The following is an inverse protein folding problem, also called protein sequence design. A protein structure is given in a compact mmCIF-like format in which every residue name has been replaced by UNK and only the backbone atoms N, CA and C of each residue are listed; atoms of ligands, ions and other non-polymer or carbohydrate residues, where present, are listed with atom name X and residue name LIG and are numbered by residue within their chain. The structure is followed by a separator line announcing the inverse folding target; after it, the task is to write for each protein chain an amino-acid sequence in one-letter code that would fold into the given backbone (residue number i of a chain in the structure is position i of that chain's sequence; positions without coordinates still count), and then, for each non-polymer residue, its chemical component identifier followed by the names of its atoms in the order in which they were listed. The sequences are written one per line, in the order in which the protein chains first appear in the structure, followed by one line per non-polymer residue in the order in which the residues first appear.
data_IF_953091192031
#
_entry.id   IF_953091192031
#
_cell.length_a   1.000
_cell.length_b   1.000
_cell.length_c   1.000
_cell.angle_alpha   90.00
_cell.angle_beta   90.00
_cell.angle_gamma   90.00
#
_symmetry.space_group_name_H-M   'P 1'
#
loop_
_entity.id
_entity.type
_entity.pdbx_description
1 polymer ?
#
# COMPACT_ATOMS: atom_id res chain seq x y z
N UNK A 1 13.25 -45.42 7.40
CA UNK A 1 12.12 -44.92 7.85
C UNK A 1 12.35 -43.61 6.94
N UNK A 2 11.70 -44.30 5.58
CA UNK A 2 11.34 -43.18 4.83
C UNK A 2 10.56 -42.28 5.68
N UNK A 3 10.35 -40.73 5.38
CA UNK A 3 9.67 -39.95 5.48
C UNK A 3 9.18 -39.27 4.14
N UNK A 4 8.42 -40.04 3.68
CA UNK A 4 7.88 -39.51 2.43
C UNK A 4 7.43 -38.07 2.66
N UNK A 5 8.09 -36.80 2.40
CA UNK A 5 7.36 -35.50 2.14
C UNK A 5 6.12 -35.64 0.88
N UNK A 6 4.82 -35.92 1.26
CA UNK A 6 4.15 -35.74 0.14
C UNK A 6 3.95 -34.20 0.28
N UNK A 7 4.69 -33.80 -0.76
CA UNK A 7 4.70 -32.06 -1.58
C UNK A 7 3.45 -32.49 -2.44
N UNK A 8 1.79 -32.12 -1.32
CA UNK A 8 0.78 -32.18 -1.87
C UNK A 8 0.67 -30.59 -3.16
N UNK A 9 1.32 -30.98 -4.25
CA UNK A 9 0.90 -29.61 -5.09
C UNK A 9 -0.04 -29.81 -5.59
N UNK A 10 -0.96 -28.82 -4.88
CA UNK A 10 -2.33 -28.22 -5.37
C UNK A 10 -2.39 -28.04 -7.02
N UNK A 11 -2.45 -29.25 -7.85
CA UNK A 11 -2.64 -28.71 -9.33
C UNK A 11 -3.44 -28.38 -9.95
N UNK A 12 -5.14 -28.62 -9.37
CA UNK A 12 -5.69 -28.01 -9.32
C UNK A 12 -6.02 -26.32 -10.01
N UNK A 13 -6.33 -26.31 -11.25
CA UNK A 13 -6.87 -25.12 -11.71
C UNK A 13 -8.33 -25.36 -11.25
N UNK A 14 -8.75 -24.19 -10.27
CA UNK A 14 -9.91 -24.03 -9.73
C UNK A 14 -10.59 -23.38 -11.00
N UNK A 15 -11.31 -23.70 -11.70
CA UNK A 15 -12.44 -22.91 -12.54
C UNK A 15 -13.17 -22.38 -11.59
N UNK A 16 -13.63 -20.85 -11.89
CA UNK A 16 -14.37 -19.51 -11.01
C UNK A 16 -15.59 -19.42 -11.85
N UNK A 17 -16.30 -19.19 -11.25
CA UNK A 17 -18.05 -18.56 -11.79
C UNK A 17 -18.45 -17.22 -10.89
N UNK A 18 -18.24 -16.07 -11.91
CA UNK A 18 -18.57 -14.78 -11.85
C UNK A 18 -20.17 -14.76 -11.66
N UNK A 19 -20.86 -14.25 -10.74
CA UNK A 19 -22.19 -14.02 -10.08
C UNK A 19 -22.43 -12.41 -10.67
N UNK A 20 -22.71 -11.82 -11.83
CA UNK A 20 -23.28 -10.19 -12.00
C UNK A 20 -24.65 -10.08 -11.69
N UNK A 21 -25.44 -9.34 -10.69
CA UNK A 21 -26.75 -8.95 -10.80
C UNK A 21 -27.07 -7.59 -11.11
N UNK A 22 -27.60 -7.67 -12.72
CA UNK A 22 -27.65 -6.28 -12.81
C UNK A 22 -29.50 -6.49 -13.32
N UNK A 23 -29.97 -5.08 -13.02
CA UNK A 23 -31.49 -5.12 -13.40
C UNK A 23 -32.09 -6.44 -12.64
N UNK A 24 -32.09 -6.48 -12.19
CA UNK A 24 -32.32 -7.67 -11.07
C UNK A 24 -32.26 -9.05 -11.84
N UNK A 25 -31.87 -9.10 -12.96
CA UNK A 25 -30.99 -10.44 -13.56
C UNK A 25 -29.49 -11.17 -13.46
N UNK A 26 -29.32 -12.10 -12.79
CA UNK A 26 -28.78 -13.25 -12.63
C UNK A 26 -27.83 -13.07 -13.89
N UNK A 27 -26.69 -12.98 -14.01
CA UNK A 27 -25.59 -13.45 -15.28
C UNK A 27 -24.57 -14.23 -15.01
N UNK A 28 -24.03 -14.80 -15.45
CA UNK A 28 -23.39 -16.05 -14.80
C UNK A 28 -22.20 -16.11 -16.19
N UNK A 29 -21.07 -15.75 -15.71
CA UNK A 29 -20.19 -15.94 -16.53
C UNK A 29 -18.58 -16.40 -15.96
N UNK A 30 -17.65 -17.01 -16.64
CA UNK A 30 -16.23 -17.73 -15.93
C UNK A 30 -15.48 -16.61 -16.07
N UNK A 31 -14.92 -16.58 -15.07
CA UNK A 31 -13.98 -16.60 -13.75
C UNK A 31 -12.54 -16.51 -14.37
N UNK A 32 -11.50 -15.63 -14.87
CA UNK A 32 -10.16 -15.36 -14.96
C UNK A 32 -9.65 -15.46 -13.90
N UNK A 33 -8.64 -16.85 -13.18
CA UNK A 33 -7.51 -16.42 -12.25
C UNK A 33 -6.24 -15.81 -12.96
N UNK A 34 -5.85 -14.77 -12.29
CA UNK A 34 -4.04 -14.40 -12.60
C UNK A 34 -3.92 -14.56 -11.55
N UNK A 35 -2.80 -14.43 -11.34
CA UNK A 35 -1.53 -14.94 -9.59
C UNK A 35 -0.34 -14.19 -9.59
N UNK A 36 -0.44 -13.29 -9.12
CA UNK A 36 0.70 -12.63 -9.33
C UNK A 36 2.11 -13.26 -8.98
N UNK A 37 2.93 -12.94 -10.01
CA UNK A 37 4.68 -13.21 -9.82
C UNK A 37 5.67 -13.30 -8.68
N UNK A 38 5.25 -12.17 -8.04
CA UNK A 38 5.73 -11.68 -7.25
C UNK A 38 5.19 -11.28 -6.10
N UNK A 39 5.54 -12.83 -4.78
CA UNK A 39 5.65 -12.94 -3.63
C UNK A 39 6.68 -13.21 -2.93
N UNK A 40 7.91 -12.85 -3.39
CA UNK A 40 8.99 -12.95 -2.21
C UNK A 40 9.78 -14.16 -1.80
N UNK A 41 9.76 -15.16 -2.25
CA UNK A 41 9.91 -16.55 -2.20
C UNK A 41 8.62 -17.49 -1.26
N UNK A 42 7.80 -16.50 -0.66
CA UNK A 42 6.58 -16.87 0.36
C UNK A 42 5.83 -18.47 -1.20
N UNK A 43 5.42 -19.28 -0.07
CA UNK A 43 4.59 -20.35 -0.79
C UNK A 43 3.39 -19.90 -1.47
N UNK A 44 2.71 -18.27 -0.89
CA UNK A 44 1.25 -18.37 -2.12
C UNK A 44 1.43 -16.79 -2.39
N UNK A 45 1.14 -16.30 -3.32
CA UNK A 45 1.13 -15.26 -4.12
C UNK A 45 -0.07 -14.70 -4.09
N UNK A 46 -0.57 -13.18 -4.11
CA UNK A 46 -1.55 -13.03 -4.42
C UNK A 46 -2.25 -13.13 -5.44
N UNK A 47 -3.71 -12.66 -6.07
CA UNK A 47 -4.34 -13.03 -7.15
C UNK A 47 -5.47 -12.54 -7.57
N UNK A 48 -5.83 -12.02 -8.56
CA UNK A 48 -7.36 -11.19 -9.36
C UNK A 48 -8.32 -12.51 -9.31
N UNK A 49 -9.19 -12.27 -9.49
CA UNK A 49 -10.01 -12.76 -10.33
C UNK A 49 -11.12 -12.26 -11.04
N UNK A 50 -10.82 -11.92 -12.42
CA UNK A 50 -11.29 -11.36 -12.98
C UNK A 50 -12.39 -11.52 -13.76
N UNK A 51 -14.14 -10.84 -13.80
CA UNK A 51 -14.94 -11.85 -14.11
C UNK A 51 -15.08 -10.55 -15.34
N UNK A 52 -15.57 -11.06 -16.86
CA UNK A 52 -15.69 -9.96 -17.70
C UNK A 52 -17.46 -10.18 -17.71
N UNK A 53 -17.59 -8.71 -18.04
CA UNK A 53 -18.83 -7.64 -17.49
C UNK A 53 -19.83 -8.36 -18.92
N UNK A 54 -20.96 -9.15 -19.33
CA UNK A 54 -20.90 -9.31 -20.46
C UNK A 54 -21.81 -8.01 -21.16
N UNK A 55 -22.45 -7.56 -22.44
CA UNK A 55 -23.04 -6.51 -22.94
C UNK A 55 -24.56 -6.52 -22.87
N UNK A 56 -25.15 -7.96 -21.96
CA UNK A 56 -26.25 -7.93 -21.62
C UNK A 56 -26.52 -7.14 -20.04
N UNK A 57 -25.24 -6.82 -19.55
CA UNK A 57 -25.08 -6.55 -18.02
C UNK A 57 -23.62 -5.29 -17.89
N UNK A 58 -24.22 -4.01 -18.45
CA UNK A 58 -23.16 -3.24 -18.68
C UNK A 58 -22.65 -2.65 -17.41
N UNK A 59 -23.73 -2.39 -16.26
CA UNK A 59 -23.71 -1.99 -14.80
C UNK A 59 -24.07 -3.03 -14.05
N UNK A 60 -23.21 -4.02 -13.62
CA UNK A 60 -23.72 -5.14 -12.77
C UNK A 60 -23.71 -3.94 -11.10
N UNK A 61 -24.61 -4.17 -10.32
CA UNK A 61 -24.73 -3.55 -8.56
C UNK A 61 -23.86 -4.82 -8.10
N UNK A 62 -23.76 -5.77 -8.10
CA UNK A 62 -23.26 -7.18 -7.16
C UNK A 62 -22.97 -7.65 -7.88
N UNK A 63 -21.57 -8.16 -7.25
CA UNK A 63 -20.77 -9.72 -7.74
C UNK A 63 -20.70 -10.33 -6.49
N UNK A 64 -20.74 -12.24 -7.24
CA UNK A 64 -20.27 -12.78 -6.20
C UNK A 64 -19.38 -13.91 -6.92
N UNK A 65 -18.19 -14.76 -6.31
CA UNK A 65 -17.75 -15.44 -7.14
C UNK A 65 -17.94 -16.87 -6.40
N UNK A 66 -17.82 -17.60 -6.97
CA UNK A 66 -17.68 -19.07 -6.97
C UNK A 66 -16.82 -20.22 -7.34
N UNK A 67 -16.60 -21.35 -6.76
CA UNK A 67 -15.80 -22.25 -6.92
C UNK A 67 -17.02 -22.75 -8.19
N UNK A 68 -16.31 -23.48 -9.62
CA UNK A 68 -16.83 -24.08 -10.28
C UNK A 68 -17.38 -25.27 -10.16
N UNK A 69 -16.38 -25.94 -8.69
CA UNK A 69 -16.56 -27.45 -8.28
C UNK A 69 -17.44 -27.22 -7.24
N UNK A 70 -18.04 -26.45 -6.73
CA UNK A 70 -18.84 -26.59 -5.54
C UNK A 70 -20.67 -26.25 -5.97
N UNK A 71 -21.20 -27.00 -5.21
CA UNK A 71 -23.10 -26.29 -5.28
C UNK A 71 -22.59 -24.48 -4.28
N UNK A 72 -23.48 -23.38 -4.92
CA UNK A 72 -23.72 -22.54 -4.52
C UNK A 72 -24.19 -22.72 -2.90
N UNK A 73 -23.53 -22.80 -1.91
CA UNK A 73 -23.97 -22.87 -0.71
C UNK A 73 -24.26 -21.19 -0.08
N UNK A 74 -25.14 -20.33 0.11
CA UNK A 74 -24.94 -19.25 0.24
C UNK A 74 -24.02 -18.29 -0.43
N UNK A 75 -24.64 -17.60 -1.44
CA UNK A 75 -23.66 -17.09 -2.47
C UNK A 75 -23.73 -15.05 -1.68
N UNK A 76 -22.61 -15.13 -1.38
CA UNK A 76 -22.41 -13.52 -0.62
C UNK A 76 -22.00 -12.87 -1.63
N UNK A 77 -23.19 -11.62 -1.84
CA UNK A 77 -22.48 -10.42 -2.87
C UNK A 77 -22.09 -9.53 -2.30
N UNK A 78 -20.97 -8.98 -3.08
CA UNK A 78 -20.09 -7.73 -3.11
C UNK A 78 -20.91 -6.54 -3.79
N UNK A 79 -21.04 -5.31 -3.77
CA UNK A 79 -21.54 -4.30 -3.96
C UNK A 79 -21.16 -3.50 -4.59
N UNK A 80 -20.77 -3.32 -5.81
CA UNK A 80 -19.64 -2.59 -7.06
C UNK A 80 -20.47 -1.10 -7.01
N UNK A 81 -19.06 -0.22 -6.19
CA UNK A 81 -19.69 1.55 -6.43
C UNK A 81 -18.70 1.86 -7.13
N UNK A 82 -19.13 2.75 -7.98
CA UNK A 82 -18.69 4.12 -8.91
C UNK A 82 -18.66 5.01 -8.17
N UNK A 83 -17.88 5.49 -7.38
CA UNK A 83 -17.73 7.37 -7.18
C UNK A 83 -17.11 7.53 -7.75
N UNK A 84 -17.13 8.67 -8.81
CA UNK A 84 -16.04 10.00 -9.43
C UNK A 84 -15.69 11.39 -8.25
N UNK A 85 -15.32 10.64 -7.18
CA UNK A 85 -14.05 11.44 -6.44
C UNK A 85 -12.87 12.07 -7.09
N UNK A 86 -12.14 12.79 -7.34
CA UNK A 86 -11.01 12.81 -7.14
C UNK A 86 -10.51 13.04 -6.09
N UNK A 87 -10.16 11.80 -5.63
CA UNK A 87 -9.30 11.72 -4.36
C UNK A 87 -7.82 11.18 -4.09
N UNK A 88 -6.50 12.09 -3.53
CA UNK A 88 -5.43 10.84 -3.31
C UNK A 88 -5.34 10.25 -2.26
N UNK A 89 -5.16 9.06 -2.62
CA UNK A 89 -5.35 8.07 -1.20
C UNK A 89 -3.83 7.32 -1.04
N UNK A 90 -3.71 6.90 -0.11
CA UNK A 90 -2.52 6.99 0.81
C UNK A 90 -2.31 5.47 1.89
N UNK A 91 -1.26 4.77 1.25
CA UNK A 91 -1.00 3.49 2.32
C UNK A 91 -1.56 2.64 3.30
N UNK A 92 -0.90 1.51 3.07
CA UNK A 92 -0.87 0.15 3.72
C UNK A 92 0.37 -0.70 4.15
N UNK A 93 0.72 -0.53 5.55
CA UNK A 93 1.50 -0.80 6.42
C UNK A 93 1.21 -0.69 7.62
N UNK A 94 1.83 -1.92 8.81
CA UNK A 94 0.90 -2.07 10.04
C UNK A 94 2.20 -1.55 10.89
N UNK A 95 1.58 -0.88 12.21
CA UNK A 95 2.28 -0.52 13.36
C UNK A 95 3.10 0.98 13.21
N UNK A 96 3.24 1.03 14.42
CA UNK A 96 4.45 1.73 14.06
C UNK A 96 4.40 3.66 14.98
N UNK A 97 5.42 3.83 15.62
CA UNK A 97 5.20 5.17 16.64
C UNK A 97 6.09 6.54 15.38
N UNK A 98 4.90 8.01 15.96
CA UNK A 98 4.75 8.66 14.79
C UNK A 98 3.82 8.87 13.78
N UNK A 99 2.69 7.65 13.82
CA UNK A 99 1.34 7.75 13.45
C UNK A 99 0.83 9.21 12.86
N UNK A 100 0.81 10.07 14.17
CA UNK A 100 0.29 11.40 14.11
C UNK A 100 0.78 12.19 13.57
N UNK A 101 2.01 12.06 13.24
CA UNK A 101 3.15 12.82 12.83
C UNK A 101 2.87 12.71 11.19
N UNK A 102 3.00 11.50 11.00
CA UNK A 102 2.62 11.47 8.87
C UNK A 102 1.19 11.80 8.77
N UNK A 103 0.55 11.15 9.57
CA UNK A 103 -0.47 11.78 8.93
C UNK A 103 -0.90 13.09 8.48
N UNK A 104 -0.65 14.08 9.64
CA UNK A 104 -0.77 15.23 10.26
C UNK A 104 0.85 16.06 8.35
N UNK A 105 1.82 15.16 8.39
CA UNK A 105 2.89 15.92 7.30
C UNK A 105 1.48 15.09 5.82
N UNK A 106 0.90 14.35 5.92
CA UNK A 106 0.14 13.78 4.74
C UNK A 106 -0.71 15.28 4.45
N UNK A 107 -1.58 15.54 5.62
CA UNK A 107 -2.49 16.85 5.35
C UNK A 107 -1.84 17.66 4.89
N UNK A 108 -0.61 18.27 5.28
CA UNK A 108 0.02 19.54 4.78
C UNK A 108 0.42 19.56 3.28
N UNK A 109 1.03 18.35 2.92
CA UNK A 109 1.47 17.54 1.81
C UNK A 109 0.03 18.03 0.69
N UNK A 110 -1.07 17.89 1.33
CA UNK A 110 -2.88 18.27 0.31
C UNK A 110 -3.04 16.46 0.13
N UNK A 111 -3.05 15.98 0.64
CA UNK A 111 -3.07 14.26 0.76
C UNK A 111 -4.98 14.81 1.20
N UNK A 112 -6.07 13.98 -0.14
CA UNK A 112 -7.16 14.02 0.87
C UNK A 112 -7.71 13.12 1.71
N UNK A 113 -6.86 12.22 1.76
CA UNK A 113 -7.64 10.78 1.95
C UNK A 113 -6.58 9.32 2.56
N UNK A 114 -6.33 8.70 4.03
CA UNK A 114 -5.19 7.90 3.75
C UNK A 114 -6.47 6.57 4.18
N UNK A 115 -5.57 5.29 3.74
CA UNK A 115 -6.92 4.15 3.54
C UNK A 115 -5.43 3.09 4.47
N UNK A 116 -6.12 3.08 5.71
CA UNK A 116 -4.97 1.79 6.51
C UNK A 116 -5.79 0.42 7.18
N UNK A 117 -4.97 -0.33 6.39
CA UNK A 117 -5.17 -1.75 6.67
C UNK A 117 -5.02 -2.21 7.72
N UNK A 118 -5.69 -2.38 8.38
CA UNK A 118 -5.64 -2.61 10.07
C UNK A 118 -5.55 -4.07 10.42
N UNK A 119 -4.32 -4.93 11.13
CA UNK A 119 -4.36 -5.98 11.60
C UNK A 119 -4.94 -6.49 12.81
N UNK A 120 -3.84 -5.15 13.50
CA UNK A 120 -4.04 -4.73 15.44
C UNK A 120 -3.50 -3.26 15.35
N UNK A 121 -3.37 -2.75 16.67
CA UNK A 121 -2.75 -1.60 17.12
C UNK A 121 -2.94 -1.78 18.53
N UNK A 122 -2.50 -0.58 19.44
CA UNK A 122 -2.32 -0.61 20.65
C UNK A 122 -3.95 0.44 20.79
N UNK A 123 -4.58 0.43 22.20
CA UNK A 123 -5.47 1.67 22.30
C UNK A 123 -5.08 3.05 22.13
N UNK A 124 -4.20 3.40 22.40
CA UNK A 124 -3.70 4.73 21.96
C UNK A 124 -4.08 4.86 20.53
N UNK A 125 -3.30 4.30 19.73
CA UNK A 125 -3.19 4.06 18.06
C UNK A 125 -4.90 4.35 17.14
N UNK A 126 -5.77 3.38 18.13
CA UNK A 126 -6.91 3.06 17.94
C UNK A 126 -7.67 4.25 17.80
N UNK A 127 -7.66 5.09 19.19
CA UNK A 127 -7.70 6.65 19.51
C UNK A 127 -7.60 7.68 18.51
N UNK A 128 -6.73 7.47 17.91
CA UNK A 128 -6.08 8.11 16.78
C UNK A 128 -6.53 7.97 16.04
N UNK A 129 -6.26 7.06 15.38
CA UNK A 129 -7.16 6.13 14.21
C UNK A 129 -8.77 6.28 14.52
N UNK A 130 -9.39 6.39 14.73
CA UNK A 130 -10.94 6.99 15.31
C UNK A 130 -11.08 8.03 15.12
N UNK A 131 -10.16 8.83 15.82
CA UNK A 131 -9.92 10.71 15.23
C UNK A 131 -9.96 10.91 13.60
N UNK A 132 -8.89 10.89 13.58
CA UNK A 132 -8.90 10.83 11.65
C UNK A 132 -10.24 10.10 11.25
N UNK A 133 -10.64 9.25 11.44
CA UNK A 133 -11.72 8.81 10.71
C UNK A 133 -12.72 9.37 10.96
N UNK A 134 -13.52 10.07 12.01
CA UNK A 134 -14.49 11.21 12.35
C UNK A 134 -14.08 12.42 11.37
N UNK A 135 -12.77 12.89 11.50
CA UNK A 135 -12.69 13.95 10.47
C UNK A 135 -12.71 13.32 8.80
N UNK A 136 -12.84 11.97 8.76
CA UNK A 136 -12.92 11.83 7.09
C UNK A 136 -11.10 11.85 6.39
N UNK A 137 -10.57 11.95 6.98
CA UNK A 137 -8.83 11.80 6.49
C UNK A 137 -8.45 10.54 6.49
N UNK A 138 -9.01 9.32 7.34
CA UNK A 138 -8.68 7.82 7.50
C UNK A 138 -10.22 7.20 7.02
N UNK A 139 -9.54 6.08 6.35
CA UNK A 139 -10.50 5.30 6.17
C UNK A 139 -9.79 3.98 6.86
N UNK A 140 -10.24 3.44 7.84
CA UNK A 140 -9.57 1.76 8.21
C UNK A 140 -10.48 0.43 7.75
N UNK A 141 -9.40 0.02 7.14
CA UNK A 141 -10.08 -1.49 6.69
C UNK A 141 -9.48 -2.76 7.57
N UNK A 142 -10.82 -3.29 8.14
CA UNK A 142 -10.25 -4.44 8.71
C UNK A 142 -9.40 -5.68 7.69
N UNK A 143 -8.06 -5.90 8.06
CA UNK A 143 -7.61 -7.05 7.89
C UNK A 143 -6.84 -7.80 8.14
N UNK A 144 -7.82 -9.01 8.41
CA UNK A 144 -7.30 -10.48 9.53
C UNK A 144 -7.28 -11.44 8.89
N UNK A 145 -5.83 -11.02 7.88
CA UNK A 145 -5.69 -12.52 7.12
C UNK A 145 -4.89 -13.07 8.03
N UNK A 146 -4.35 -13.11 9.48
CA UNK A 146 -4.07 -13.89 10.39
C UNK A 146 -4.41 -14.65 10.76
N UNK A 147 -5.91 -14.24 10.82
CA UNK A 147 -7.47 -15.56 11.27
C UNK A 147 -7.44 -17.02 10.23
N UNK A 148 -7.18 -16.35 9.30
CA UNK A 148 -7.66 -17.45 8.42
C UNK A 148 -5.67 -18.09 7.98
N UNK A 149 -4.20 -17.52 7.94
CA UNK A 149 -3.76 -17.85 6.98
C UNK A 149 -2.40 -17.69 8.43
N UNK A 150 -1.39 -18.68 8.12
CA UNK A 150 -0.02 -18.31 9.07
C UNK A 150 0.72 -17.00 8.19
N UNK A 151 0.57 -16.06 8.52
CA UNK A 151 1.16 -15.00 7.45
C UNK A 151 2.11 -14.13 8.20
N UNK A 152 3.64 -14.00 7.70
CA UNK A 152 4.80 -13.78 8.17
C UNK A 152 4.64 -12.27 8.12
N UNK A 153 5.35 -12.02 9.40
CA UNK A 153 5.70 -10.40 9.34
C UNK A 153 6.99 -9.31 8.83
N UNK A 154 7.54 -10.60 8.13
CA UNK A 154 8.70 -10.29 7.34
C UNK A 154 8.87 -10.02 6.23
N UNK A 155 10.46 -9.79 5.54
CA UNK A 155 10.53 -9.37 3.75
C UNK A 155 10.75 -10.91 3.09
N UNK A 156 11.58 -11.97 4.05
CA UNK A 156 11.68 -13.17 3.68
C UNK A 156 11.17 -14.50 4.48
N UNK A 157 11.04 -15.48 4.09
CA UNK A 157 10.40 -17.06 4.57
C UNK A 157 11.73 -17.51 5.37
N UNK A 158 12.60 -16.98 5.02
CA UNK A 158 14.13 -17.56 5.84
C UNK A 158 14.05 -17.16 7.17
N UNK A 159 13.77 -15.63 7.36
CA UNK A 159 13.66 -15.02 8.68
C UNK A 159 12.29 -15.39 9.38
N UNK A 160 11.22 -15.05 9.00
CA UNK A 160 10.15 -15.29 9.44
C UNK A 160 9.22 -16.34 8.71
N UNK A 161 8.69 -17.71 9.06
CA UNK A 161 8.34 -18.11 8.36
C UNK A 161 6.95 -18.35 8.05
N UNK A 162 6.70 -18.30 6.64
CA UNK A 162 4.50 -18.11 6.94
C UNK A 162 4.22 -18.65 5.58
N UNK A 163 3.12 -18.53 5.17
CA UNK A 163 2.55 -18.78 3.76
C UNK A 163 2.11 -17.55 3.08
N UNK A 164 2.52 -16.14 3.44
CA UNK A 164 2.79 -15.04 2.68
C UNK A 164 2.98 -13.79 3.02
N UNK A 165 3.85 -12.97 2.47
CA UNK A 165 4.99 -12.08 3.01
C UNK A 165 4.13 -10.92 3.22
N UNK A 166 4.87 -10.08 4.90
CA UNK A 166 4.30 -8.75 5.49
C UNK A 166 2.63 -8.38 5.35
N UNK A 167 2.27 -9.84 6.74
CA UNK A 167 0.78 -9.55 6.90
C UNK A 167 -0.12 -9.78 5.89
N UNK A 168 0.09 -10.43 4.26
CA UNK A 168 -0.47 -9.86 3.23
C UNK A 168 -0.60 -8.46 3.01
N UNK A 169 0.73 -7.84 2.81
CA UNK A 169 0.86 -6.54 2.13
C UNK A 169 0.82 -6.25 0.15
N UNK A 170 1.24 -7.38 -0.43
CA UNK A 170 0.75 -7.34 -1.56
C UNK A 170 -0.64 -7.46 -2.19
N UNK A 171 -1.36 -8.26 -1.25
CA UNK A 171 -3.14 -8.39 -1.59
C UNK A 171 -3.28 -6.98 -1.29
N UNK A 172 -3.06 -6.51 -0.20
CA UNK A 172 -3.70 -5.28 0.26
C UNK A 172 -3.00 -3.98 -0.61
N UNK A 173 -2.52 -4.31 -1.34
CA UNK A 173 -2.05 -2.88 -1.92
C UNK A 173 -2.73 -2.96 -3.39
N UNK A 174 -2.68 -4.28 -3.77
CA UNK A 174 -3.83 -4.39 -4.90
C UNK A 174 -5.31 -3.83 -4.64
N UNK A 175 -5.92 -4.74 -2.86
CA UNK A 175 -7.19 -4.53 -2.78
C UNK A 175 -7.73 -2.94 -2.57
N UNK A 176 -6.46 -1.43 -2.58
CA UNK A 176 -6.62 -0.18 -2.15
C UNK A 176 -6.47 0.03 -3.69
N UNK A 177 -5.75 -0.51 -4.43
CA UNK A 177 -5.83 0.27 -5.93
C UNK A 177 -7.42 -0.21 -6.56
N UNK A 178 -7.59 -1.30 -6.72
CA UNK A 178 -9.07 -1.42 -7.03
C UNK A 178 -10.32 -0.99 -6.32
N UNK A 179 -10.19 -0.56 -4.97
CA UNK A 179 -11.23 -0.16 -4.16
C UNK A 179 -11.24 1.03 -4.80
N UNK A 180 -10.72 1.74 -5.00
CA UNK A 180 -10.07 3.25 -4.96
C UNK A 180 -10.10 3.68 -6.78
N UNK A 181 -10.18 2.77 -7.47
CA UNK A 181 -9.96 2.79 -9.11
C UNK A 181 -10.65 3.63 -9.70
N UNK A 182 -11.91 3.79 -9.15
CA UNK A 182 -13.01 4.47 -9.63
C UNK A 182 -13.07 6.43 -8.69
N UNK A 183 -12.48 5.64 -7.42
CA UNK A 183 -12.92 7.06 -7.03
C UNK A 183 -11.36 7.94 -6.82
N UNK A 184 -10.55 7.78 -6.75
CA UNK A 184 -9.27 8.13 -6.65
C UNK A 184 -8.11 8.62 -7.82
N UNK A 185 -8.25 9.46 -8.46
CA UNK A 185 -7.65 10.64 -9.77
C UNK A 185 -5.82 9.93 -9.35
N UNK A 186 -5.08 9.94 -8.39
CA UNK A 186 -4.11 9.18 -7.78
C UNK A 186 -3.95 8.25 -6.50
N UNK A 187 -2.98 7.46 -6.77
CA UNK A 187 -3.20 6.38 -5.32
C UNK A 187 -1.17 6.35 -5.25
N UNK A 188 -0.97 6.19 -4.00
CA UNK A 188 0.65 6.54 -3.31
C UNK A 188 0.46 5.21 -2.57
N UNK A 189 1.35 4.13 -2.80
CA UNK A 189 2.04 3.07 -2.65
C UNK A 189 3.19 3.63 -1.84
N UNK A 190 3.05 3.55 -0.50
CA UNK A 190 3.95 3.62 0.21
C UNK A 190 4.27 3.58 1.70
N UNK A 191 5.09 3.74 2.85
CA UNK A 191 5.05 3.40 3.83
C UNK A 191 4.92 4.91 5.06
N UNK A 192 4.75 4.64 6.25
CA UNK A 192 4.02 5.68 7.13
C UNK A 192 5.70 6.28 7.64
N UNK A 193 6.75 5.95 7.47
CA UNK A 193 7.87 6.25 7.82
C UNK A 193 8.49 6.88 6.64
N UNK A 194 7.84 7.10 5.55
CA UNK A 194 8.32 7.38 4.58
C UNK A 194 7.42 8.88 4.07
N UNK A 195 8.32 9.98 3.46
CA UNK A 195 7.43 11.05 2.85
C UNK A 195 7.88 10.97 1.14
N UNK A 196 7.09 11.28 0.57
CA UNK A 196 7.60 12.04 -1.26
C UNK A 196 7.09 13.53 -1.11
N UNK A 197 8.35 14.45 -1.26
CA UNK A 197 8.47 15.51 -1.29
C UNK A 197 8.59 16.69 -2.88
N UNK A 198 8.00 17.60 -3.20
CA UNK A 198 7.64 18.36 -2.46
C UNK A 198 5.70 18.13 -1.84
N UNK A 199 5.21 19.41 -1.88
CA UNK A 199 3.99 19.86 -2.14
C UNK A 199 2.69 18.81 -2.93
N UNK A 200 2.27 18.21 -2.71
CA UNK A 200 1.42 17.19 -3.78
C UNK A 200 0.29 17.58 -4.81
N UNK A 201 -0.25 18.72 -4.37
CA UNK A 201 -1.09 19.82 -5.04
C UNK A 201 -0.57 20.50 -6.10
N UNK A 202 0.29 20.39 -6.21
CA UNK A 202 1.74 21.21 -6.88
C UNK A 202 2.39 20.06 -7.95
N UNK A 203 2.54 18.95 -6.96
CA UNK A 203 3.57 18.51 -7.95
C UNK A 203 2.68 17.34 -8.90
N UNK A 204 2.04 16.74 -8.98
CA UNK A 204 1.00 15.58 -9.04
C UNK A 204 0.08 16.56 -10.79
N UNK A 205 0.09 17.48 -10.86
CA UNK A 205 -0.42 18.27 -11.98
C UNK A 205 1.06 18.50 -12.97
N UNK A 206 1.78 18.82 -12.25
CA UNK A 206 3.28 19.11 -13.10
C UNK A 206 4.00 17.46 -13.43
N UNK A 207 3.91 16.48 -12.47
CA UNK A 207 4.41 15.07 -13.12
C UNK A 207 2.87 14.61 -14.31
N UNK A 208 2.48 14.69 -14.03
CA UNK A 208 0.95 14.48 -15.59
C UNK A 208 1.32 15.49 -16.47
N UNK A 209 1.32 16.48 -16.29
CA UNK A 209 1.84 17.56 -17.80
C UNK A 209 3.26 17.09 -18.29
N UNK A 210 4.32 16.80 -17.41
CA UNK A 210 5.63 16.09 -18.07
C UNK A 210 5.17 14.53 -18.77
N UNK A 211 4.58 14.00 -17.61
CA UNK A 211 4.91 12.56 -18.11
C UNK A 211 3.57 12.06 -18.50
N UNK A 212 2.59 12.48 -18.59
CA UNK A 212 1.47 11.83 -19.06
C UNK A 212 0.41 11.01 -17.88
N UNK A 213 -1.13 11.62 -17.67
CA UNK A 213 -1.76 10.70 -16.72
C UNK A 213 -2.13 9.53 -16.77
N UNK A 214 -1.35 8.34 -17.46
CA UNK A 214 -1.25 7.30 -17.21
C UNK A 214 0.02 6.46 -16.99
N UNK A 215 0.89 7.35 -16.81
CA UNK A 215 2.17 6.62 -16.26
C UNK A 215 2.01 6.86 -14.71
N UNK A 216 2.96 5.71 -14.29
CA UNK A 216 3.30 5.44 -12.75
C UNK A 216 4.58 6.12 -12.38
N UNK A 217 4.89 6.84 -11.55
CA UNK A 217 5.75 7.94 -10.88
C UNK A 217 6.63 7.32 -9.89
N UNK A 218 7.86 6.87 -10.31
CA UNK A 218 8.78 6.06 -9.24
C UNK A 218 9.27 7.46 -8.43
N UNK A 219 9.70 7.13 -6.84
CA UNK A 219 10.61 7.75 -6.59
C UNK A 219 11.77 7.46 -5.40
N UNK A 220 12.87 7.62 -5.70
CA UNK A 220 14.07 6.75 -5.56
C UNK A 220 13.92 7.49 -3.96
N UNK A 221 14.24 6.09 -3.17
CA UNK A 221 14.16 6.61 -1.27
C UNK A 221 15.90 7.35 -1.45
N UNK A 222 15.60 7.88 -0.27
CA UNK A 222 16.62 8.80 0.35
C UNK A 222 16.86 8.29 1.70
N UNK A 223 17.80 8.16 2.37
CA UNK A 223 17.53 7.97 3.80
C UNK A 223 17.79 8.78 4.87
N UNK A 224 17.62 9.20 5.77
CA UNK A 224 17.63 10.25 6.89
C UNK A 224 17.33 9.32 8.16
N UNK A 225 18.48 9.44 8.88
CA UNK A 225 19.08 8.70 10.09
C UNK A 225 17.97 9.59 10.79
N UNK A 226 17.21 8.77 11.73
CA UNK A 226 16.46 9.48 13.04
C UNK A 226 17.55 8.91 14.35
N UNK A 227 18.72 8.57 14.12
CA UNK A 227 19.87 8.89 15.56
C UNK A 227 21.05 9.83 15.13
N UNK A 228 20.81 11.09 14.05
CA UNK A 228 21.79 11.74 13.82
C UNK A 228 20.49 12.95 13.31
N UNK A 229 21.17 14.02 14.39
CA UNK A 229 20.69 15.90 14.71
C UNK A 229 21.94 15.87 13.96
N UNK A 230 21.81 17.39 13.25
CA UNK A 230 22.96 18.25 12.76
C UNK A 230 22.51 19.02 13.36
N UNK A 231 23.69 20.24 13.87
CA UNK A 231 23.91 21.28 14.90
C UNK A 231 22.79 22.34 14.23
N UNK A 232 22.19 23.15 14.65
CA UNK A 232 21.37 24.26 13.92
C UNK A 232 22.82 24.74 13.46
N UNK A 233 22.12 25.26 12.23
CA UNK A 233 22.68 26.19 11.18
C UNK A 233 22.27 28.21 11.79
N UNK A 234 21.87 28.04 12.92
CA UNK A 234 21.67 29.44 13.42
C UNK A 234 21.82 29.44 14.81
N UNK A 235 21.84 30.82 15.79
CA UNK A 235 21.76 30.87 16.98
C UNK A 235 20.47 30.68 17.25
N UNK A 236 20.00 29.77 18.19
CA UNK A 236 18.28 29.56 19.01
C UNK A 236 17.95 30.20 18.60
N UNK A 237 16.94 30.90 17.67
CA UNK A 237 15.26 31.37 17.71
C UNK A 237 14.91 30.06 18.01
N UNK A 238 14.21 29.86 19.41
CA UNK A 238 13.60 28.76 20.14
C UNK A 238 12.66 28.66 19.08
N UNK A 239 11.89 27.70 18.71
CA UNK A 239 10.65 27.43 18.29
C UNK A 239 9.42 27.70 19.29
N UNK A 240 8.63 28.36 18.65
CA UNK A 240 7.59 28.42 20.27
C UNK A 240 7.24 27.58 20.97
N UNK A 241 7.27 25.78 20.74
CA UNK A 241 7.18 25.28 20.86
C UNK A 241 7.68 24.02 21.48
N UNK A 242 9.15 24.09 21.71
CA UNK A 242 9.87 23.31 22.42
C UNK A 242 9.60 22.50 23.55
N UNK A 243 8.86 23.13 24.78
CA UNK A 243 8.73 22.97 26.38
C UNK A 243 7.67 21.71 26.01
N UNK A 244 6.46 21.81 25.35
CA UNK A 244 5.48 20.85 24.85
C UNK A 244 5.93 19.50 23.97
N UNK A 245 7.19 19.23 23.43
CA UNK A 245 7.62 18.27 22.77
C UNK A 245 8.38 17.38 23.47
N UNK A 246 8.84 17.78 24.98
CA UNK A 246 10.15 17.25 25.87
C UNK A 246 9.01 15.86 26.54
N UNK A 247 7.67 16.00 26.67
CA UNK A 247 6.94 15.15 27.13
C UNK A 247 6.32 14.23 25.75
N UNK A 248 6.22 14.45 24.45
CA UNK A 248 5.86 13.26 23.32
C UNK A 248 6.48 12.29 23.17
N UNK A 249 6.17 11.06 23.05
CA UNK A 249 7.18 10.32 23.13
C UNK A 249 7.32 9.80 21.64
N UNK A 250 8.95 9.33 20.77
CA UNK A 250 8.64 9.06 19.41
C UNK A 250 10.08 9.96 19.08
N UNK A 251 10.15 10.13 17.59
CA UNK A 251 11.23 10.78 17.01
C UNK A 251 10.54 11.82 16.00
N UNK A 252 11.18 12.89 16.39
CA UNK A 252 11.31 14.36 15.51
C UNK A 252 11.32 13.90 14.05
N UNK A 253 10.53 13.77 13.45
CA UNK A 253 11.71 13.69 11.75
C UNK A 253 11.98 14.95 11.29
N UNK A 254 11.46 16.11 11.98
CA UNK A 254 11.84 17.66 11.46
C UNK A 254 13.24 17.75 12.00
N UNK A 255 13.64 17.28 12.77
CA UNK A 255 15.18 17.42 13.27
C UNK A 255 16.16 16.57 12.62
N UNK A 256 15.83 15.90 11.73
CA UNK A 256 16.24 14.48 10.79
C UNK A 256 16.62 15.32 9.59
N UNK A 257 17.74 16.16 9.38
CA UNK A 257 18.06 16.62 8.29
C UNK A 257 19.13 15.86 7.33
N UNK A 258 19.86 15.35 7.81
CA UNK A 258 21.08 14.75 7.17
C UNK A 258 20.50 13.63 6.46
N UNK A 259 21.13 13.44 5.60
CA UNK A 259 20.81 12.69 4.41
C UNK A 259 21.85 11.65 4.27
N UNK A 260 21.82 10.39 4.16
CA UNK A 260 22.95 9.29 3.65
C UNK A 260 23.24 9.70 2.23
N UNK A 261 25.06 9.42 2.22
CA UNK A 261 24.99 9.80 0.62
C UNK A 261 24.20 8.17 -0.16
N UNK A 262 23.93 8.90 -1.18
CA UNK A 262 23.51 7.60 -1.86
C UNK A 262 24.69 6.77 -2.52
N UNK A 263 23.98 5.29 -1.67
CA UNK A 263 24.76 4.69 -2.41
C UNK A 263 24.36 4.07 -3.67
N UNK A 264 25.48 4.06 -4.66
CA UNK A 264 24.78 3.79 -6.01
C UNK A 264 24.72 2.34 -6.37
N UNK A 265 25.10 0.97 -5.46
CA UNK A 265 24.32 -0.02 -5.61
C UNK A 265 22.96 -0.47 -5.35
N UNK A 266 22.60 0.57 -4.29
CA UNK A 266 20.56 0.73 -4.52
C UNK A 266 19.97 1.46 -5.08
N UNK A 267 20.57 1.88 -5.98
CA UNK A 267 19.33 2.80 -6.62
C UNK A 267 18.43 2.55 -7.73
N UNK A 268 17.82 2.56 -7.77
CA UNK A 268 16.84 2.07 -8.32
C UNK A 268 16.12 0.67 -7.33
N UNK A 269 16.56 0.10 -6.20
CA UNK A 269 16.25 -1.23 -5.55
C UNK A 269 14.94 -0.29 -5.03
N UNK A 270 15.04 0.51 -3.84
CA UNK A 270 14.17 1.50 -3.09
C UNK A 270 13.90 2.19 -3.54
N UNK A 271 12.27 2.42 -3.47
CA UNK A 271 11.49 3.65 -4.13
C UNK A 271 10.00 3.12 -3.82
N UNK A 272 9.15 4.05 -4.14
CA UNK A 272 7.87 3.80 -3.94
C UNK A 272 7.21 4.68 -5.98
N UNK A 273 6.13 4.53 -5.08
CA UNK A 273 4.94 5.00 -6.55
C UNK A 273 3.78 5.72 -6.43
N UNK A 274 3.48 6.53 -7.19
CA UNK A 274 2.20 7.65 -6.83
C UNK A 274 1.62 6.89 -8.35
N UNK A 275 0.39 6.83 -8.79
CA UNK A 275 -0.25 6.25 -9.91
C UNK A 275 -1.74 6.77 -10.41
N UNK A 276 -1.68 6.89 -11.61
CA UNK A 276 -3.48 7.08 -11.55
C UNK A 276 -3.81 5.44 -11.41
N UNK A 277 -4.94 5.03 -10.40
CA UNK A 277 -5.47 3.84 -10.59
C UNK A 277 -5.72 2.73 -11.98
N UNK A 278 -6.21 3.72 -12.30
CA UNK A 278 -6.88 3.18 -13.89
C UNK A 278 -5.68 2.89 -15.03
N UNK A 279 -4.62 2.98 -14.69
CA UNK A 279 -3.64 2.75 -15.66
C UNK A 279 -2.99 1.55 -15.11
N UNK A 280 -3.38 1.20 -14.17
CA UNK A 280 -2.55 -0.01 -13.17
C UNK A 280 -3.16 -1.38 -13.04
N UNK A 281 -2.76 -2.09 -13.35
CA UNK A 281 -3.60 -3.53 -13.31
C UNK A 281 -2.83 -4.58 -11.98
N UNK A 282 -1.76 -4.24 -11.56
CA UNK A 282 -1.14 -4.99 -10.63
C UNK A 282 -0.02 -4.62 -10.11
N UNK A 283 0.03 -4.48 -8.78
CA UNK A 283 1.43 -3.76 -8.14
C UNK A 283 1.99 -4.78 -6.87
N UNK A 284 3.23 -4.30 -6.55
CA UNK A 284 4.04 -5.32 -5.50
C UNK A 284 4.43 -3.54 -4.66
N UNK A 285 5.25 -4.47 -3.35
CA UNK A 285 5.71 -3.42 -2.47
C UNK A 285 6.46 -2.34 -2.99
N UNK A 286 7.06 -2.22 -4.23
CA UNK A 286 7.78 -1.45 -4.44
C UNK A 286 7.46 -0.70 -5.63
N UNK A 287 6.54 -1.19 -6.26
CA UNK A 287 6.15 -0.82 -8.00
C UNK A 287 4.63 -1.49 -8.81
N UNK A 288 5.01 -1.10 -9.66
CA UNK A 288 4.11 -1.45 -11.04
C UNK A 288 4.19 -2.83 -11.40
N UNK A 289 3.58 -4.31 -11.44
CA UNK A 289 3.96 -5.55 -11.63
C UNK A 289 3.48 -5.21 -13.70
N UNK A 290 2.14 -4.25 -13.85
CA UNK A 290 1.22 -4.37 -14.82
C UNK A 290 0.76 -2.74 -15.19
N UNK A 291 0.93 -2.04 -16.12
CA UNK A 291 0.07 -0.83 -16.44
C UNK A 291 -0.11 -0.74 -17.48
N UNK A 292 -0.62 0.15 -18.24
CA UNK A 292 -0.84 0.61 -19.35
C UNK A 292 0.11 1.10 -20.37
N UNK A 293 0.97 2.35 -19.35
CA UNK A 293 2.18 2.81 -20.15
C UNK A 293 3.25 2.90 -19.46
N UNK A 294 3.62 2.51 -18.55
CA UNK A 294 4.28 1.74 -17.76
C UNK A 294 4.97 3.02 -16.99
N UNK A 295 6.02 2.70 -16.41
CA UNK A 295 6.14 3.83 -15.38
C UNK A 295 7.69 4.60 -15.53
N UNK A 296 7.62 6.03 -14.31
CA UNK A 296 9.08 6.86 -14.81
C UNK A 296 9.09 6.97 -13.48
N UNK A 297 10.72 6.94 -13.55
CA UNK A 297 11.34 8.19 -12.91
C UNK A 297 11.96 9.73 -12.59
N UNK A 298 11.06 10.11 -11.81
CA UNK A 298 10.84 11.35 -11.13
C UNK A 298 12.12 11.88 -11.02
N UNK A 299 13.08 12.80 -11.53
CA UNK A 299 14.48 13.60 -10.80
C UNK A 299 13.96 13.75 -10.05
N UNK A 300 15.09 13.22 -9.07
CA UNK A 300 15.39 13.68 -7.43
C UNK A 300 15.37 15.29 -6.98
N UNK A 301 15.34 16.00 -8.37
CA UNK A 301 15.22 17.77 -8.29
C UNK A 301 13.97 18.33 -8.07
N UNK A 302 13.12 17.22 -8.57
CA UNK A 302 11.64 17.38 -8.71
C UNK A 302 11.05 17.62 -7.55
N UNK A 303 11.37 16.02 -7.57
CA UNK A 303 10.67 15.42 -6.05
C UNK A 303 11.50 14.03 -5.36
N UNK A 304 11.63 13.79 -4.46
CA UNK A 304 12.27 12.70 -3.66
C UNK A 304 11.31 12.28 -2.47
N UNK A 305 11.72 10.77 -2.34
CA UNK A 305 11.00 10.20 -1.13
C UNK A 305 12.31 10.73 0.04
N UNK A 306 11.84 10.47 0.79
CA UNK A 306 12.40 10.84 2.10
C UNK A 306 11.97 9.66 3.09
N UNK A 307 13.37 8.74 3.66
CA UNK A 307 12.34 7.86 4.44
C UNK A 307 13.41 8.00 5.80
N UNK A 308 12.59 7.84 6.92
CA UNK A 308 13.30 8.44 8.44
C UNK A 308 13.39 7.52 9.07
N UNK A 309 14.35 6.55 9.20
CA UNK A 309 14.61 5.22 10.01
C UNK A 309 16.06 5.54 10.72
N UNK A 310 16.18 4.10 11.39
CA UNK A 310 17.46 4.24 12.20
C UNK A 310 18.46 3.44 11.29
N UNK A 311 19.89 4.09 11.20
CA UNK A 311 20.83 3.93 10.61
C UNK A 311 20.98 2.46 9.93
N UNK A 312 20.55 1.80 9.08
CA UNK A 312 20.66 0.69 8.45
C UNK A 312 22.45 0.06 8.78
N UNK A 313 23.02 -0.53 9.92
CA UNK A 313 24.31 -0.90 10.35
C UNK A 313 23.60 -2.22 9.73
N UNK A 314 24.95 -2.46 8.21
CA UNK A 314 25.08 -4.07 7.28
C UNK A 314 24.89 -5.10 8.40
N UNK A 315 24.11 -5.55 9.10
CA UNK A 315 23.48 -7.04 10.06
C UNK A 315 21.74 -6.57 9.96
N UNK A 316 21.14 -7.11 9.91
CA UNK A 316 19.68 -7.29 10.03
C UNK A 316 19.27 -7.29 11.56
N UNK A 317 18.10 -7.42 12.05
CA UNK A 317 17.95 -7.08 13.31
C UNK A 317 18.14 -5.79 13.62
N UNK A 318 16.90 -4.84 14.36
CA UNK A 318 16.21 -4.82 15.55
C UNK A 318 15.38 -3.16 15.35
N UNK A 319 14.25 -2.93 15.44
CA UNK A 319 13.35 -2.74 16.09
C UNK A 319 12.13 -3.25 16.19
N UNK A 320 11.26 -3.54 17.89
CA UNK A 320 10.26 -4.25 18.36
C UNK A 320 8.83 -3.34 18.13
#
# INVERSE_FOLDING_TARGET
RNKDAVNVRFSGKVDYRCHLRCENQLNISSGFRFIHHDHFGFPYGAAHIMCPVPPSCESPAHIAITSAASEPKGTSFLCIVFFKNKTVIIIVNFFFTGLVQSLEMFKILGVNRVVVYKTNCSMETQRALNYYAQTGFVEEVPWSLSEFLSVSDYWSPEHNPGVLHYFGQIPALNDCLYRHMYQAKYVAMHDIDELILPHWVDLLPLLEKNFGVDKCYQFENNVFPNNIVLPPSMPETKPPAQGCWKSVTGVNILEHLYQEPVNLRNVGKSFKIIVNPQAVFTTSVHGVLKSTNGCVWVNRTIARMYHTRFEATWFGLNML
#
